data_IF_679877831401
#
_entry.id   IF_679877831401
#
_cell.length_a   1.000
_cell.length_b   1.000
_cell.length_c   1.000
_cell.angle_alpha   90.00
_cell.angle_beta   90.00
_cell.angle_gamma   90.00
#
_symmetry.space_group_name_H-M   'P 1'
#
loop_
_entity.id
_entity.type
_entity.pdbx_description
1 polymer ?
#
# COMPACT_ATOMS: atom_id res chain seq x y z
N UNK A 1 21.65 16.41 11.96
CA UNK A 1 21.90 15.52 10.98
C UNK A 1 22.26 16.05 9.51
N UNK A 2 23.98 15.19 9.55
CA UNK A 2 24.30 14.77 8.53
C UNK A 2 24.25 13.90 7.39
N UNK A 3 22.73 14.20 6.30
CA UNK A 3 22.40 13.07 5.44
C UNK A 3 23.38 12.35 4.75
N UNK A 4 24.55 12.93 3.76
CA UNK A 4 25.57 12.32 3.31
C UNK A 4 25.94 11.03 4.09
N UNK A 5 26.52 11.20 5.07
CA UNK A 5 27.23 10.03 6.25
C UNK A 5 26.22 9.10 6.38
N UNK A 6 24.75 9.47 6.15
CA UNK A 6 23.91 8.18 6.32
C UNK A 6 23.50 7.45 5.07
N UNK A 7 23.92 7.91 3.62
CA UNK A 7 23.99 7.32 2.95
C UNK A 7 25.35 6.66 2.45
N UNK A 8 26.32 7.27 2.81
CA UNK A 8 27.56 6.17 2.85
C UNK A 8 27.13 5.09 3.40
N UNK A 9 27.21 5.36 5.14
CA UNK A 9 26.79 4.20 5.60
C UNK A 9 25.92 3.54 5.76
N UNK A 10 24.90 3.97 4.79
CA UNK A 10 23.76 2.66 4.51
C UNK A 10 24.14 1.76 2.74
N UNK A 11 25.03 2.71 2.29
CA UNK A 11 26.00 1.88 0.71
C UNK A 11 26.72 1.04 1.07
N UNK A 12 27.62 1.31 2.27
CA UNK A 12 28.37 0.65 2.72
C UNK A 12 28.38 -0.57 3.49
N UNK A 13 26.61 -0.71 3.49
CA UNK A 13 26.12 -2.14 4.65
C UNK A 13 25.79 -1.86 5.61
N UNK A 14 26.10 -0.44 6.32
CA UNK A 14 25.53 -0.14 7.92
C UNK A 14 24.35 -0.30 8.09
N UNK A 15 23.88 -0.51 9.46
CA UNK A 15 22.60 -0.20 9.54
C UNK A 15 22.60 0.83 10.12
N UNK A 16 21.46 1.74 10.30
CA UNK A 16 20.52 2.89 10.93
C UNK A 16 19.66 2.96 11.80
N UNK A 17 19.85 3.12 12.84
CA UNK A 17 19.08 3.50 14.27
C UNK A 17 17.63 4.10 14.19
N UNK A 18 16.95 3.81 14.80
CA UNK A 18 15.40 4.41 14.37
C UNK A 18 14.94 5.90 14.68
N UNK A 19 16.04 6.47 15.17
CA UNK A 19 16.38 7.48 15.51
C UNK A 19 16.89 8.55 14.08
N UNK A 20 17.58 7.88 13.55
CA UNK A 20 18.09 8.56 12.71
C UNK A 20 17.12 8.18 10.98
N UNK A 21 16.53 7.15 10.84
CA UNK A 21 15.20 6.61 10.11
C UNK A 21 14.55 7.87 10.09
N UNK A 22 13.92 8.14 11.25
CA UNK A 22 12.78 9.10 11.97
C UNK A 22 13.17 10.50 11.63
N UNK A 23 14.56 10.88 11.73
CA UNK A 23 14.82 12.20 11.46
C UNK A 23 14.87 12.55 9.68
N UNK A 24 15.71 11.57 9.30
CA UNK A 24 15.58 11.11 7.60
C UNK A 24 13.89 11.42 6.98
N UNK A 25 13.09 10.88 7.60
CA UNK A 25 11.67 10.65 6.87
C UNK A 25 11.02 12.50 7.54
N UNK A 26 11.18 13.23 8.57
CA UNK A 26 11.34 14.35 8.84
C UNK A 26 11.66 15.48 8.35
N UNK A 27 12.99 15.23 7.85
CA UNK A 27 13.74 16.15 6.95
C UNK A 27 12.99 16.40 5.23
N UNK A 28 12.99 14.73 4.98
CA UNK A 28 12.45 14.55 3.57
C UNK A 28 11.12 15.24 3.46
N UNK A 29 10.08 15.02 4.25
CA UNK A 29 8.74 15.39 4.32
C UNK A 29 9.02 17.10 4.65
N UNK A 30 9.52 17.36 5.05
CA UNK A 30 9.87 18.72 5.55
C UNK A 30 10.76 19.58 4.23
N UNK A 31 11.23 19.00 3.12
CA UNK A 31 11.80 19.50 1.93
C UNK A 31 13.04 19.90 2.64
N UNK A 32 13.53 19.11 3.40
CA UNK A 32 15.34 19.83 3.54
C UNK A 32 16.21 18.85 2.85
N UNK A 33 15.59 17.46 2.96
CA UNK A 33 16.62 16.42 1.63
C UNK A 33 16.22 16.46 0.50
N UNK A 34 16.79 17.25 -0.16
CA UNK A 34 16.76 16.76 -2.18
C UNK A 34 16.26 15.61 -2.60
N UNK A 35 15.44 15.51 -3.54
CA UNK A 35 14.59 14.07 -4.04
C UNK A 35 16.47 13.16 -4.84
N UNK A 36 17.40 14.08 -5.11
CA UNK A 36 18.50 13.44 -6.03
C UNK A 36 18.87 12.62 -4.59
N UNK A 37 18.93 13.35 -3.22
CA UNK A 37 19.87 12.90 -1.98
C UNK A 37 19.34 11.23 -1.39
N UNK A 38 18.01 12.06 -1.57
CA UNK A 38 16.97 10.31 -1.29
C UNK A 38 16.76 9.59 -2.19
N UNK A 39 17.35 9.86 -3.94
CA UNK A 39 17.02 8.79 -4.45
C UNK A 39 18.75 7.74 -4.09
N UNK A 40 19.39 8.77 -4.29
CA UNK A 40 20.70 7.80 -3.37
C UNK A 40 20.43 6.97 -2.80
N UNK A 41 20.26 7.38 -1.47
CA UNK A 41 19.66 6.33 -0.33
C UNK A 41 18.73 5.25 -0.59
N UNK A 42 17.74 5.33 -1.44
CA UNK A 42 16.69 4.37 -2.16
C UNK A 42 17.53 3.97 -2.53
N UNK A 43 18.24 4.02 -3.47
CA UNK A 43 19.46 2.99 -4.21
C UNK A 43 20.07 2.20 -3.42
N UNK A 44 21.14 2.80 -2.01
CA UNK A 44 21.56 2.17 -0.98
C UNK A 44 21.21 1.24 -0.67
N UNK A 45 19.71 1.40 -0.36
CA UNK A 45 18.50 0.12 0.60
C UNK A 45 18.10 -0.60 -0.36
N UNK A 46 18.16 -0.31 -1.87
CA UNK A 46 17.83 -0.97 -2.88
C UNK A 46 18.91 -2.41 -3.20
N UNK A 47 20.15 -2.37 -3.17
CA UNK A 47 20.89 -3.00 -2.65
C UNK A 47 21.88 -3.55 -1.88
N UNK A 48 21.46 -3.06 -0.63
CA UNK A 48 22.00 -3.39 0.43
C UNK A 48 20.78 -4.02 1.16
N UNK A 49 19.72 -3.48 1.41
CA UNK A 49 18.92 -4.02 1.84
C UNK A 49 18.41 -3.24 3.51
N UNK A 50 17.47 -3.60 4.39
CA UNK A 50 16.92 -3.03 5.38
C UNK A 50 17.30 -4.45 6.46
N UNK A 51 17.63 -3.97 7.60
CA UNK A 51 17.35 -5.32 8.73
C UNK A 51 15.78 -4.79 9.04
N UNK A 52 14.89 -6.04 10.04
CA UNK A 52 13.96 -5.85 10.30
C UNK A 52 13.34 -4.63 11.14
N UNK A 53 14.38 -4.15 12.03
CA UNK A 53 14.39 -2.87 12.88
C UNK A 53 14.09 -1.92 11.79
N UNK A 54 15.03 -1.77 10.77
CA UNK A 54 15.41 -0.49 9.77
C UNK A 54 13.50 -0.68 9.32
N UNK A 55 13.40 -1.85 8.84
CA UNK A 55 12.02 -1.63 7.88
C UNK A 55 10.89 -0.97 8.77
N UNK A 56 10.55 -1.58 10.32
CA UNK A 56 9.63 -1.10 11.25
C UNK A 56 9.64 0.40 11.10
N UNK A 57 11.19 1.03 11.69
CA UNK A 57 11.16 2.49 11.90
C UNK A 57 11.08 3.33 10.83
N UNK A 58 11.18 2.76 9.61
CA UNK A 58 11.25 3.53 8.08
C UNK A 58 9.70 3.07 8.12
N UNK A 59 8.71 2.31 8.55
CA UNK A 59 7.30 1.95 8.01
C UNK A 59 6.74 2.92 9.47
N UNK A 60 6.96 3.16 10.63
CA UNK A 60 6.24 4.04 11.39
C UNK A 60 6.73 5.26 11.11
N UNK A 61 7.49 5.62 10.82
CA UNK A 61 8.27 7.18 10.78
C UNK A 61 7.19 7.88 9.35
N UNK A 62 7.25 7.17 8.49
CA UNK A 62 6.36 6.59 7.19
C UNK A 62 4.93 7.40 7.54
N UNK A 63 4.02 6.69 8.41
CA UNK A 63 2.77 6.56 9.29
C UNK A 63 2.73 7.66 9.78
N UNK A 64 3.96 8.17 10.79
CA UNK A 64 3.58 9.05 11.57
C UNK A 64 3.79 10.49 11.12
N UNK A 65 4.05 10.77 9.70
CA UNK A 65 4.25 11.28 9.12
C UNK A 65 3.38 12.45 9.04
N UNK A 66 2.01 11.94 9.12
CA UNK A 66 0.66 12.10 8.21
C UNK A 66 -0.21 11.92 9.69
N UNK A 67 -1.53 12.28 9.52
CA UNK A 67 -2.94 11.71 10.16
C UNK A 67 -3.07 10.35 10.32
N UNK A 68 -3.46 9.38 11.36
CA UNK A 68 -3.99 8.46 11.53
C UNK A 68 -5.27 8.56 12.20
N UNK A 69 -5.94 7.46 11.28
CA UNK A 69 -7.49 8.02 11.16
C UNK A 69 -7.84 7.44 12.51
N UNK A 70 -8.62 8.03 13.00
CA UNK A 70 -9.31 7.61 14.20
C UNK A 70 -10.68 7.81 13.74
N UNK A 71 -11.90 6.53 14.40
CA UNK A 71 -13.31 6.25 14.24
C UNK A 71 -13.52 6.37 15.77
N UNK A 72 -14.53 6.81 15.56
CA UNK A 72 -15.89 7.09 16.54
C UNK A 72 -16.04 5.36 17.53
N UNK A 73 -15.79 5.09 18.48
CA UNK A 73 -16.54 3.62 18.91
C UNK A 73 -17.27 3.52 18.25
N UNK A 74 -17.12 2.18 17.95
CA UNK A 74 -18.56 0.90 17.28
C UNK A 74 -18.15 -0.51 17.08
N UNK A 75 -19.25 -1.07 17.45
CA UNK A 75 -19.21 -2.73 17.22
C UNK A 75 -18.17 -3.27 16.06
N UNK A 76 -18.46 -2.03 15.08
CA UNK A 76 -17.88 -2.58 13.49
C UNK A 76 -16.49 -2.67 13.28
N UNK A 77 -15.99 -4.01 13.25
CA UNK A 77 -14.59 -4.01 13.07
C UNK A 77 -13.86 -2.96 11.54
N UNK A 78 -13.14 -2.51 11.85
CA UNK A 78 -12.01 -1.88 10.67
C UNK A 78 -11.47 -2.92 9.96
N UNK A 79 -11.66 -3.07 8.90
CA UNK A 79 -10.95 -4.04 8.36
C UNK A 79 -10.04 -3.29 6.93
N UNK A 80 -9.08 -4.27 6.39
CA UNK A 80 -9.01 -3.89 5.03
C UNK A 80 -8.02 -4.80 4.15
N UNK A 81 -8.16 -4.75 2.86
CA UNK A 81 -7.31 -5.80 1.97
C UNK A 81 -6.19 -5.27 1.33
N UNK A 82 -5.05 -5.13 0.93
CA UNK A 82 -4.48 -4.84 0.26
C UNK A 82 -3.67 -5.96 -0.91
N UNK A 83 -3.17 -5.52 -2.11
CA UNK A 83 -2.45 -6.05 -3.17
C UNK A 83 -1.32 -5.72 -3.37
N UNK A 84 -0.08 -6.53 -3.47
CA UNK A 84 0.97 -6.22 -4.11
C UNK A 84 0.78 -5.42 -6.03
N UNK A 85 -0.78 -5.53 -6.16
CA UNK A 85 -0.65 -5.42 -7.74
C UNK A 85 0.14 -6.17 -8.83
N UNK A 86 -1.09 -6.60 -9.51
CA UNK A 86 -0.68 -7.62 -10.72
C UNK A 86 -2.12 -6.70 -12.36
N UNK A 87 -1.80 -7.57 -13.27
CA UNK A 87 -2.36 -6.97 -14.35
C UNK A 87 -3.87 -7.31 -14.19
N UNK A 88 -4.88 -6.37 -14.10
CA UNK A 88 -6.30 -6.25 -14.40
C UNK A 88 -6.81 -6.49 -12.77
N UNK A 89 -5.86 -6.63 -12.12
CA UNK A 89 -6.20 -6.55 -10.29
C UNK A 89 -7.13 -5.72 -9.80
N UNK A 90 -8.43 -6.12 -9.80
CA UNK A 90 -9.71 -5.26 -9.55
C UNK A 90 -10.39 -5.67 -8.40
N UNK A 91 -9.55 -6.60 -7.63
CA UNK A 91 -10.53 -7.25 -6.33
C UNK A 91 -10.60 -6.27 -5.34
N UNK A 92 -10.24 -5.24 -5.36
CA UNK A 92 -10.54 -4.04 -4.24
C UNK A 92 -11.96 -3.44 -4.43
N UNK A 93 -12.50 -3.20 -5.84
CA UNK A 93 -13.57 -2.68 -6.26
C UNK A 93 -14.73 -3.43 -5.59
N UNK A 94 -14.36 -5.20 -5.73
CA UNK A 94 -15.42 -6.04 -5.52
C UNK A 94 -15.56 -6.07 -3.89
N UNK A 95 -14.76 -6.08 -3.29
CA UNK A 95 -14.21 -6.78 -1.69
C UNK A 95 -14.55 -5.64 -1.17
N UNK A 96 -14.63 -3.92 -1.28
CA UNK A 96 -14.20 -3.27 -0.24
C UNK A 96 -15.85 -2.99 -0.11
N UNK A 97 -17.17 -2.69 -1.16
CA UNK A 97 -18.24 -2.55 -0.69
C UNK A 97 -19.53 -3.92 0.10
N UNK A 98 -18.67 -5.03 -0.78
CA UNK A 98 -18.84 -6.53 -0.10
C UNK A 98 -18.72 -6.56 1.29
N UNK A 99 -17.33 -6.09 1.82
CA UNK A 99 -17.06 -5.87 3.15
C UNK A 99 -18.37 -4.70 4.06
N UNK A 100 -18.36 -4.09 3.33
CA UNK A 100 -19.36 -2.58 3.87
C UNK A 100 -20.79 -3.48 3.96
N UNK A 101 -21.11 -4.37 3.07
CA UNK A 101 -22.32 -4.61 3.21
C UNK A 101 -22.37 -5.57 4.54
N UNK A 102 -21.57 -6.38 4.72
CA UNK A 102 -21.47 -7.64 5.66
C UNK A 102 -20.84 -6.77 7.25
N UNK A 103 -21.18 -5.78 7.28
CA UNK A 103 -21.35 -4.71 8.38
C UNK A 103 -19.69 -3.94 9.14
N UNK A 104 -18.35 -4.39 8.08
CA UNK A 104 -17.13 -3.67 8.53
C UNK A 104 -17.35 -2.77 8.45
N UNK A 105 -15.66 -1.86 9.05
CA UNK A 105 -15.68 -0.43 8.38
C UNK A 105 -14.40 -0.85 8.01
N UNK A 106 -14.81 0.02 6.12
CA UNK A 106 -13.47 -0.32 5.16
C UNK A 106 -12.98 1.07 4.95
N UNK A 107 -11.88 1.90 5.22
CA UNK A 107 -10.86 3.06 5.49
C UNK A 107 -10.05 2.61 4.31
N UNK A 108 -10.58 2.19 2.95
CA UNK A 108 -9.03 1.74 1.75
C UNK A 108 -8.52 3.19 1.18
N UNK A 109 -7.31 2.81 1.60
CA UNK A 109 -6.20 4.01 1.04
C UNK A 109 -5.56 2.81 -0.12
N UNK A 110 -5.66 3.31 -1.34
CA UNK A 110 -5.17 2.33 -2.39
C UNK A 110 -3.74 3.60 -2.95
N UNK A 111 -3.07 2.52 -3.98
CA UNK A 111 -2.24 2.93 -4.37
C UNK A 111 -2.57 3.78 -6.15
N UNK A 112 -1.85 4.29 -6.91
CA UNK A 112 -1.65 4.35 -7.97
C UNK A 112 -0.75 3.15 -9.10
N UNK A 113 -1.31 2.58 -10.04
CA UNK A 113 -0.52 1.85 -10.87
C UNK A 113 1.34 1.88 -11.16
N UNK A 114 1.97 0.99 -11.04
CA UNK A 114 3.29 0.59 -11.07
C UNK A 114 3.23 0.43 -12.68
N UNK A 115 4.53 0.44 -13.23
CA UNK A 115 4.64 -0.15 -14.65
C UNK A 115 3.26 -0.99 -15.71
N UNK A 116 3.71 -2.04 -15.66
CA UNK A 116 2.30 -2.19 -16.45
C UNK A 116 1.01 -2.69 -15.85
N UNK A 117 1.06 -2.51 -14.54
CA UNK A 117 -0.41 -2.56 -13.80
C UNK A 117 -1.35 -1.05 -13.62
N UNK A 118 -2.72 -1.20 -13.63
CA UNK A 118 -2.77 -0.26 -13.30
C UNK A 118 -3.76 -0.29 -11.78
N UNK A 119 -3.39 0.77 -10.97
CA UNK A 119 -3.94 1.14 -9.63
C UNK A 119 -5.07 1.28 -9.57
N UNK A 120 -5.31 0.73 -8.44
CA UNK A 120 -7.11 0.94 -7.79
C UNK A 120 -7.67 2.54 -7.94
N UNK A 121 -7.09 3.77 -7.44
CA UNK A 121 -7.13 4.84 -8.01
C UNK A 121 -7.37 5.39 -9.20
N UNK A 122 -6.33 4.62 -10.05
CA UNK A 122 -6.45 5.37 -11.54
C UNK A 122 -7.55 4.65 -12.33
N UNK A 123 -8.00 3.17 -11.70
CA UNK A 123 -9.82 2.61 -12.10
C UNK A 123 -10.60 4.03 -11.58
N UNK A 124 -10.73 4.13 -10.28
CA UNK A 124 -11.73 4.82 -9.70
C UNK A 124 -12.53 6.37 -10.43
N UNK A 125 -10.50 6.95 -10.55
CA UNK A 125 -11.02 8.36 -11.15
C UNK A 125 -11.24 8.09 -12.83
N UNK A 126 -11.32 6.35 -12.97
CA UNK A 126 -11.89 6.93 -14.69
C UNK A 126 -13.74 6.68 -14.84
N UNK A 127 -14.15 6.42 -13.27
CA UNK A 127 -15.84 6.94 -13.09
C UNK A 127 -15.69 8.34 -13.06
N UNK A 128 -16.50 8.97 -13.84
CA UNK A 128 -16.78 10.59 -14.02
C UNK A 128 -17.44 11.25 -12.55
N UNK A 129 -16.72 12.10 -12.32
CA UNK A 129 -17.10 12.74 -11.06
C UNK A 129 -16.47 12.33 -9.59
N UNK A 130 -15.85 11.09 -9.85
CA UNK A 130 -15.12 10.22 -8.61
C UNK A 130 -13.78 10.90 -8.48
N UNK A 131 -13.81 11.37 -6.93
CA UNK A 131 -12.29 11.80 -6.28
C UNK A 131 -11.75 10.86 -5.75
N UNK A 132 -10.84 10.45 -5.49
CA UNK A 132 -9.67 9.79 -4.62
C UNK A 132 -8.70 10.58 -3.76
N UNK A 133 -8.93 11.84 -3.86
CA UNK A 133 -8.49 13.07 -2.92
C UNK A 133 -9.43 13.38 -2.01
N UNK A 134 -9.66 11.96 -0.64
CA UNK A 134 -10.20 12.93 0.06
C UNK A 134 -9.63 13.22 1.42
N UNK A 135 -10.07 14.28 2.00
CA UNK A 135 -8.95 14.78 3.57
C UNK A 135 -9.67 13.27 4.49
N UNK A 136 -8.83 13.11 5.65
CA UNK A 136 -9.23 12.91 6.87
C UNK A 136 -10.55 12.52 7.03
N UNK A 137 -11.12 13.84 7.83
CA UNK A 137 -11.95 14.06 8.36
C UNK A 137 -13.43 13.26 7.10
N UNK A 138 -13.23 13.64 5.60
CA UNK A 138 -14.17 12.95 4.74
C UNK A 138 -13.92 11.56 4.68
N UNK A 139 -13.25 11.20 4.67
CA UNK A 139 -12.90 9.85 4.58
C UNK A 139 -13.53 9.04 6.11
N UNK A 140 -13.26 9.40 7.15
CA UNK A 140 -14.00 8.90 8.61
C UNK A 140 -15.40 9.26 8.27
N UNK A 141 -15.77 10.18 8.02
CA UNK A 141 -17.45 10.49 7.84
C UNK A 141 -18.25 9.65 6.61
N UNK A 142 -17.66 9.06 5.84
CA UNK A 142 -17.94 8.55 4.26
C UNK A 142 -18.21 7.14 5.02
N UNK A 143 -16.62 6.56 5.86
CA UNK A 143 -16.69 5.09 6.04
C UNK A 143 -17.83 5.08 7.37
N UNK A 144 -18.18 6.27 8.42
CA UNK A 144 -19.11 6.39 9.20
C UNK A 144 -20.65 5.99 9.07
N UNK A 145 -21.18 6.47 7.32
CA UNK A 145 -22.26 6.98 6.74
C UNK A 145 -22.33 5.50 6.16
N UNK A 146 -21.49 5.10 5.54
CA UNK A 146 -22.37 3.62 4.15
C UNK A 146 -20.90 2.62 4.26
N UNK A 147 -19.71 2.79 5.35
CA UNK A 147 -19.39 1.07 6.03
C UNK A 147 -17.94 1.42 4.92
N UNK A 148 -18.04 2.12 3.77
CA UNK A 148 -16.79 1.99 3.46
C UNK A 148 -16.27 3.93 2.22
N UNK A 149 -14.96 3.88 2.33
CA UNK A 149 -14.43 5.06 1.61
C UNK A 149 -13.34 4.22 0.55
N UNK A 150 -13.20 4.66 -0.58
CA UNK A 150 -11.68 4.64 -1.12
C UNK A 150 -11.07 5.55 -1.70
N UNK A 151 -10.06 5.92 -1.05
CA UNK A 151 -8.93 6.95 -1.43
C UNK A 151 -7.46 6.60 -1.46
N UNK A 152 -6.94 7.77 -2.17
CA UNK A 152 -5.47 7.53 -2.05
C UNK A 152 -4.46 8.54 -0.44
N UNK A 153 -3.00 8.32 -0.75
CA UNK A 153 -2.64 8.81 0.32
C UNK A 153 -2.27 10.64 -0.55
N UNK A 154 -2.61 11.55 0.63
CA UNK A 154 -2.83 13.24 0.47
C UNK A 154 -1.40 13.70 1.09
N UNK A 155 -1.39 15.16 1.49
CA UNK A 155 -0.84 15.57 2.24
C UNK A 155 -1.02 15.22 3.76
N UNK A 156 -2.28 14.64 3.63
CA UNK A 156 -2.73 14.69 5.33
C UNK A 156 -2.70 13.14 5.80
N UNK A 157 -2.62 12.08 5.16
CA UNK A 157 -2.55 10.59 5.22
C UNK A 157 -1.03 10.31 4.38
N UNK A 158 -0.34 9.64 5.49
CA UNK A 158 0.65 8.90 4.85
C UNK A 158 1.69 9.99 3.72
N UNK A 159 2.00 11.20 3.95
CA UNK A 159 2.61 12.18 2.90
C UNK A 159 4.05 11.85 2.48
N UNK A 160 4.95 10.96 3.48
CA UNK A 160 6.12 10.62 3.11
C UNK A 160 5.84 9.45 2.25
N UNK A 161 5.21 8.55 2.51
CA UNK A 161 4.54 7.93 1.55
C UNK A 161 4.70 8.24 -0.19
N UNK A 162 3.42 8.97 0.03
CA UNK A 162 3.30 9.37 -1.40
C UNK A 162 4.53 9.79 -2.14
N UNK A 163 5.54 10.62 -1.56
CA UNK A 163 6.68 11.40 -1.67
C UNK A 163 7.46 10.05 -1.81
N UNK A 164 7.65 9.13 -1.56
CA UNK A 164 9.24 8.10 -1.47
C UNK A 164 8.91 7.20 -2.95
N UNK A 165 6.84 7.05 -2.85
CA UNK A 165 6.55 6.15 -3.54
C UNK A 165 6.57 6.89 -5.54
N UNK A 166 6.45 8.34 -5.38
CA UNK A 166 6.69 8.60 -7.11
C UNK A 166 8.15 9.25 -7.12
N UNK A 167 9.15 8.92 -6.28
CA UNK A 167 10.21 8.92 -6.56
C UNK A 167 11.02 7.86 -6.83
N UNK A 168 10.58 6.55 -5.90
CA UNK A 168 10.91 5.46 -6.35
C UNK A 168 10.44 4.52 -7.83
N UNK A 169 9.40 5.10 -8.53
CA UNK A 169 8.93 5.29 -9.66
C UNK A 169 9.85 5.51 -10.76
N UNK A 170 10.71 6.11 -10.82
CA UNK A 170 11.32 7.41 -11.74
C UNK A 170 12.88 6.46 -11.28
N UNK A 171 13.30 6.07 -10.41
CA UNK A 171 14.65 5.46 -9.69
C UNK A 171 14.78 3.79 -10.09
N UNK A 172 14.10 3.33 -10.14
CA UNK A 172 14.12 1.78 -10.35
C UNK A 172 14.31 1.48 -9.51
N UNK A 173 13.41 1.71 -8.04
CA UNK A 173 14.11 1.24 -6.56
C UNK A 173 12.64 0.57 -6.05
N UNK A 174 11.55 0.15 -6.69
CA UNK A 174 10.37 -0.28 -6.64
C UNK A 174 10.62 -1.88 -6.10
N UNK A 175 11.20 -2.60 -7.03
CA UNK A 175 11.20 -3.76 -6.20
C UNK A 175 12.40 -4.35 -5.34
N UNK A 176 12.07 -3.63 -4.11
CA UNK A 176 12.65 -3.80 -2.74
C UNK A 176 11.76 -3.93 -1.76
N UNK A 177 12.06 -5.41 -1.32
CA UNK A 177 10.97 -6.10 -0.07
C UNK A 177 10.70 -5.13 1.21
N UNK A 178 11.96 -4.24 1.72
CA UNK A 178 11.49 -3.44 2.70
C UNK A 178 10.77 -2.07 2.12
N UNK A 179 11.42 -2.08 1.20
CA UNK A 179 10.87 -0.49 0.71
C UNK A 179 9.46 -0.80 0.58
N UNK A 180 8.52 -1.90 -0.39
CA UNK A 180 7.88 -2.25 -0.10
C UNK A 180 6.62 -2.63 0.65
N UNK A 181 7.27 -3.35 1.98
CA UNK A 181 6.53 -3.37 2.64
C UNK A 181 6.48 -2.15 3.65
N UNK A 182 7.49 -1.27 3.74
CA UNK A 182 7.26 0.32 4.48
C UNK A 182 5.85 1.05 3.89
N UNK A 183 6.25 0.79 2.51
CA UNK A 183 4.97 1.73 1.67
C UNK A 183 3.73 0.95 2.49
N UNK A 184 3.58 -0.27 1.79
CA UNK A 184 2.31 -0.95 2.29
C UNK A 184 1.64 -0.32 3.71
N UNK A 185 2.60 -1.20 4.47
CA UNK A 185 2.16 -0.79 5.86
C UNK A 185 1.93 0.46 6.33
N UNK A 186 2.57 1.82 5.93
CA UNK A 186 3.05 2.89 6.62
C UNK A 186 1.25 3.50 6.39
N UNK A 187 0.25 3.21 5.52
CA UNK A 187 -0.84 3.08 4.96
C UNK A 187 -1.60 2.94 5.71
N UNK A 188 -1.45 1.30 5.82
CA UNK A 188 -2.61 0.37 6.33
C UNK A 188 -2.51 0.21 7.74
N UNK A 189 -1.27 1.04 8.42
CA UNK A 189 -1.35 1.34 9.74
C UNK A 189 -1.59 2.95 10.41
N UNK A 190 -1.58 4.17 9.04
CA UNK A 190 -2.48 4.85 9.58
C UNK A 190 -4.00 4.84 9.29
N UNK A 191 -4.44 4.00 8.56
CA UNK A 191 -6.11 3.56 8.67
C UNK A 191 -6.65 3.38 9.70
N UNK A 192 -5.78 2.61 10.97
CA UNK A 192 -6.23 2.28 12.55
C UNK A 192 -7.05 0.74 12.14
N UNK A 193 -6.41 0.08 11.74
CA UNK A 193 -7.26 -1.17 11.17
C UNK A 193 -6.88 -2.21 12.53
N UNK A 194 -8.27 -2.68 12.69
CA UNK A 194 -8.13 -4.40 13.30
C UNK A 194 -7.15 -5.18 12.98
N UNK A 195 -8.04 -5.59 11.64
CA UNK A 195 -7.29 -6.22 10.68
C UNK A 195 -7.16 -6.12 9.50
N UNK A 196 -6.09 -6.76 8.65
CA UNK A 196 -5.58 -6.89 7.18
C UNK A 196 -5.47 -8.16 6.76
N UNK A 197 -6.33 -8.09 5.32
CA UNK A 197 -5.81 -9.48 4.75
C UNK A 197 -4.54 -8.62 3.47
N UNK A 198 -3.60 -9.39 3.69
CA UNK A 198 -2.36 -9.06 1.95
C UNK A 198 -2.50 -10.22 0.91
N UNK A 199 -2.90 -9.63 0.19
CA UNK A 199 -3.15 -10.08 -1.49
C UNK A 199 -1.63 -10.26 -2.27
N UNK A 200 -0.47 -10.97 -2.12
CA UNK A 200 0.43 -10.97 -2.44
C UNK A 200 0.58 -11.58 -3.71
N UNK A 201 0.39 -11.31 -4.62
CA UNK A 201 0.67 -11.35 -5.97
C UNK A 201 2.09 -12.01 -6.70
N UNK A 202 2.25 -13.32 -7.09
CA UNK A 202 3.25 -13.92 -8.18
C UNK A 202 2.98 -14.22 -9.66
N UNK A 203 4.31 -14.27 -10.26
CA UNK A 203 3.86 -14.68 -11.45
C UNK A 203 4.44 -13.53 -12.40
N UNK A 204 3.99 -14.15 -14.13
CA UNK A 204 4.36 -13.19 -14.84
C UNK A 204 3.44 -11.77 -15.49
N UNK A 205 2.38 -11.96 -14.58
CA UNK A 205 1.79 -10.88 -14.42
C UNK A 205 1.53 -9.60 -13.71
N UNK A 206 3.27 -10.46 -11.69
CA UNK A 206 2.72 -9.13 -11.37
C UNK A 206 4.17 -9.03 -11.04
N UNK A 207 4.51 -8.03 -9.89
CA UNK A 207 6.08 -7.18 -9.51
C UNK A 207 6.72 -8.80 -8.83
N UNK A 208 6.40 -9.43 -8.07
CA UNK A 208 7.04 -10.36 -7.80
C UNK A 208 7.09 -11.84 -9.08
N UNK A 209 8.28 -12.32 -9.27
CA UNK A 209 7.67 -13.18 -10.66
C UNK A 209 8.09 -14.72 -9.95
N UNK A 210 8.50 -15.13 -8.44
CA UNK A 210 8.79 -16.25 -7.79
C UNK A 210 7.91 -16.40 -6.73
N UNK A 211 7.00 -17.19 -6.79
CA UNK A 211 6.64 -17.44 -5.45
C UNK A 211 7.68 -17.45 -4.29
N UNK A 212 8.56 -18.07 -4.40
CA UNK A 212 9.64 -17.76 -3.29
C UNK A 212 9.61 -16.34 -2.91
N UNK A 213 9.81 -15.19 -3.63
CA UNK A 213 9.99 -14.26 -3.41
C UNK A 213 8.94 -13.60 -2.81
N UNK A 214 7.42 -13.78 -3.20
CA UNK A 214 6.19 -13.59 -2.50
C UNK A 214 6.18 -14.22 -1.46
N UNK A 215 6.38 -15.11 -1.12
CA UNK A 215 6.15 -15.28 0.11
C UNK A 215 6.99 -14.89 1.25
N UNK A 216 8.68 -14.54 1.23
CA UNK A 216 9.18 -13.86 1.65
C UNK A 216 9.27 -12.24 2.20
N UNK A 217 8.07 -11.55 0.77
CA UNK A 217 7.70 -10.43 1.08
C UNK A 217 6.08 -10.67 2.42
N UNK A 218 5.28 -12.00 1.86
CA UNK A 218 4.38 -11.98 3.04
C UNK A 218 4.13 -12.20 4.53
N UNK A 219 5.62 -13.10 4.68
CA UNK A 219 5.91 -13.21 5.89
C UNK A 219 6.55 -12.32 6.60
N UNK A 220 7.07 -10.83 6.12
CA UNK A 220 7.86 -10.36 6.56
C UNK A 220 6.62 -9.27 6.69
N UNK A 221 5.48 -8.93 5.83
CA UNK A 221 4.85 -7.85 6.57
C UNK A 221 3.68 -8.67 7.38
N UNK A 222 3.51 -10.17 7.53
CA UNK A 222 2.58 -10.72 8.26
C UNK A 222 3.36 -10.28 9.78
N UNK A 223 4.71 -10.51 10.18
CA UNK A 223 5.52 -10.18 11.30
C UNK A 223 5.49 -8.78 11.47
N UNK A 224 5.62 -8.28 10.75
CA UNK A 224 5.72 -6.55 11.27
C UNK A 224 4.72 -6.06 11.64
N UNK A 225 2.94 -6.39 10.77
CA UNK A 225 1.84 -6.02 11.24
C UNK A 225 1.36 -6.35 12.65
N UNK A 226 1.78 -7.63 13.25
CA UNK A 226 1.84 -8.11 14.70
C UNK A 226 2.57 -7.44 15.49
N UNK A 227 3.57 -6.64 15.26
CA UNK A 227 4.48 -6.27 16.07
C UNK A 227 3.86 -4.31 16.27
N UNK A 228 2.96 -4.30 14.86
CA UNK A 228 2.18 -2.70 14.94
C UNK A 228 0.61 -3.43 15.98
N UNK A 229 0.69 -4.13 16.32
CA UNK A 229 -0.72 -4.61 16.99
C UNK A 229 -2.02 -4.78 15.80
N UNK A 230 -1.87 -5.19 14.58
CA UNK A 230 -2.54 -5.25 13.73
C UNK A 230 -2.34 -6.86 13.36
N UNK A 231 -3.69 -7.57 13.35
CA UNK A 231 -4.30 -8.83 13.04
C UNK A 231 -4.21 -9.26 11.47
N UNK A 232 -2.94 -9.56 10.95
CA UNK A 232 -2.39 -9.55 8.98
C UNK A 232 -2.98 -11.12 9.18
N UNK A 233 -3.49 -11.52 7.92
CA UNK A 233 -3.05 -12.42 7.16
C UNK A 233 -2.71 -11.96 5.80
N UNK A 234 -1.63 -13.08 4.85
CA UNK A 234 -1.30 -12.95 3.60
C UNK A 234 -1.62 -13.97 2.78
N UNK A 235 -2.31 -14.37 1.73
CA UNK A 235 -2.68 -14.91 0.81
C UNK A 235 -1.63 -14.84 -0.29
N UNK A 236 -0.92 -16.26 -0.88
CA UNK A 236 0.01 -16.02 -2.42
C UNK A 236 -0.90 -16.31 -3.41
N UNK A 237 -1.02 -15.30 -4.18
CA UNK A 237 -2.09 -15.92 -5.25
C UNK A 237 -1.29 -15.43 -6.93
N UNK A 238 -1.64 -16.15 -7.39
CA UNK A 238 -1.43 -16.58 -9.22
C UNK A 238 -1.53 -15.78 -10.16
N UNK A 239 -0.37 -15.45 -10.49
CA UNK A 239 -1.19 -13.99 -11.29
C UNK A 239 -0.21 -14.38 -12.72
N UNK A 240 0.04 -15.76 -13.20
CA UNK A 240 0.97 -16.07 -14.98
C UNK A 240 -0.49 -16.03 -15.97
N UNK A 241 -1.77 -15.29 -15.17
CA UNK A 241 -2.46 -14.71 -16.05
C UNK A 241 -3.09 -13.41 -15.56
N UNK A 242 -3.46 -12.14 -16.44
CA UNK A 242 -4.76 -11.22 -15.70
C UNK A 242 -5.73 -11.98 -15.38
N UNK A 243 -6.02 -11.21 -14.32
CA UNK A 243 -7.32 -11.35 -13.67
C UNK A 243 -8.58 -10.65 -14.42
N UNK A 244 -9.67 -11.59 -14.24
CA UNK A 244 -10.81 -11.48 -15.28
C UNK A 244 -10.93 -11.62 -16.58
N UNK A 245 -11.26 -10.72 -17.07
CA UNK A 245 -11.54 -10.85 -18.71
C UNK A 245 -11.12 -9.72 -19.38
N UNK A 246 -11.00 -8.52 -18.57
CA UNK A 246 -10.82 -7.31 -18.81
C UNK A 246 -9.30 -6.07 -18.63
N UNK A 247 -8.82 -5.44 -18.85
CA UNK A 247 -7.84 -4.81 -18.62
C UNK A 247 -7.90 -3.46 -18.96
N UNK A 248 -7.62 -2.66 -18.26
CA UNK A 248 -8.01 -0.88 -18.37
C UNK A 248 -9.02 -0.38 -17.81
N UNK A 249 -8.25 0.81 -17.09
CA UNK A 249 -8.96 1.41 -16.06
C UNK A 249 -10.83 1.42 -15.72
N UNK A 250 -11.43 1.58 -16.80
CA UNK A 250 -12.78 2.02 -16.68
C UNK A 250 -13.52 0.41 -17.12
N UNK A 251 -12.86 -0.33 -18.28
CA UNK A 251 -13.47 -1.73 -18.34
C UNK A 251 -12.96 -2.30 -17.14
N UNK A 252 -11.87 -2.38 -16.02
CA UNK A 252 -12.19 -2.73 -15.26
C UNK A 252 -13.09 -3.00 -14.01
N UNK A 253 -13.41 -1.63 -14.02
CA UNK A 253 -14.60 -1.06 -13.36
C UNK A 253 -15.65 -1.70 -13.55
N UNK A 254 -16.09 -1.69 -14.94
CA UNK A 254 -17.44 -1.96 -15.42
C UNK A 254 -17.33 -3.90 -15.35
N UNK A 255 -15.76 -4.77 -15.36
CA UNK A 255 -16.26 -6.12 -14.89
C UNK A 255 -16.61 -6.17 -13.52
N UNK A 256 -16.05 -5.13 -12.30
CA UNK A 256 -16.12 -5.34 -10.82
C UNK A 256 -17.61 -4.99 -10.73
N UNK A 257 -18.53 -4.37 -11.33
CA UNK A 257 -19.72 -3.88 -11.05
C UNK A 257 -20.70 -5.04 -12.03
N UNK A 258 -20.27 -5.33 -13.09
CA UNK A 258 -20.46 -7.10 -13.39
C UNK A 258 -20.43 -7.96 -12.27
N UNK A 259 -19.36 -8.36 -11.85
CA UNK A 259 -18.87 -9.29 -10.81
C UNK A 259 -20.14 -9.04 -9.51
N UNK A 260 -20.59 -8.00 -9.06
CA UNK A 260 -21.38 -7.90 -8.08
C UNK A 260 -22.58 -7.93 -8.42
N UNK A 261 -23.21 -7.49 -9.72
CA UNK A 261 -24.06 -8.15 -10.05
C UNK A 261 -24.30 -9.60 -10.42
N UNK A 262 -23.26 -10.31 -9.75
CA UNK A 262 -23.53 -11.91 -10.36
C UNK A 262 -23.34 -12.56 -11.78
N UNK A 263 -22.59 -11.48 -12.24
CA UNK A 263 -22.36 -12.15 -13.62
C UNK A 263 -20.93 -11.95 -13.95
N UNK A 264 -19.81 -12.03 -13.40
CA UNK A 264 -18.18 -11.62 -12.96
C UNK A 264 -17.98 -12.75 -13.64
N UNK A 265 -16.56 -12.73 -13.86
CA UNK A 265 -15.19 -13.82 -14.31
C UNK A 265 -15.44 -14.86 -12.85
N UNK A 266 -15.39 -16.29 -12.95
CA UNK A 266 -15.06 -16.89 -11.99
C UNK A 266 -14.38 -17.02 -11.55
N UNK A 267 -13.52 -16.33 -12.21
CA UNK A 267 -11.78 -16.32 -11.10
C UNK A 267 -11.52 -15.04 -10.19
N UNK A 268 -12.53 -13.61 -10.52
CA UNK A 268 -12.48 -12.66 -9.95
C UNK A 268 -13.54 -13.16 -8.72
N UNK A 269 -14.46 -13.89 -9.07
CA UNK A 269 -15.75 -14.22 -7.92
C UNK A 269 -14.55 -15.17 -6.86
N UNK A 270 -13.94 -15.92 -7.44
CA UNK A 270 -13.45 -16.82 -6.34
C UNK A 270 -12.24 -16.24 -5.71
N UNK A 271 -11.71 -15.03 -5.68
CA UNK A 271 -10.51 -14.35 -5.65
C UNK A 271 -11.18 -13.44 -4.62
N UNK A 272 -12.67 -13.27 -4.65
CA UNK A 272 -13.14 -12.33 -3.95
C UNK A 272 -13.83 -12.61 -2.46
#
# INVERSE_FOLDING_TARGET
>A
MNFLSLIEHKRDGGELSSEAIGELIVAYSGNTIPDYQMAAFLMAVNLQGMSGDETRALTLAMRDSGTVLQFPEDDRLIVDKHSTGGVGDKVSLVLAPLLACLGYRVPMISGRGLGITGGTLDKLESIPGFSTQLSAEKLVAQVQSIGVAMGGQTSEIAPADQRLYALRDVTGTVPSIPLITASILSKKLAEGLDALVMDVKYGSAAFMRERAEAKALAEGIVALSAECGVLCRALLTDMNTPLGRSVGNWLEVKEAVACLEGVGPSDLEEIT
#
